data_IF_075085908208
#
_entry.id   IF_075085908208
#
_cell.length_a   1.000
_cell.length_b   1.000
_cell.length_c   1.000
_cell.angle_alpha   90.00
_cell.angle_beta   90.00
_cell.angle_gamma   90.00
#
_symmetry.space_group_name_H-M   'P 1'
#
loop_
_entity.id
_entity.type
_entity.pdbx_description
1 polymer ?
#
# COMPACT_ATOMS: atom_id res chain seq x y z
N UNK A 1 7.59 -3.44 -8.96
CA UNK A 1 7.48 -4.11 -7.29
C UNK A 1 7.52 -4.88 -6.83
N UNK A 2 6.68 -6.22 -7.25
CA UNK A 2 6.31 -7.47 -7.18
C UNK A 2 8.25 -8.22 -7.22
N UNK A 3 9.18 -7.97 -7.79
CA UNK A 3 10.53 -8.60 -7.62
C UNK A 3 11.18 -7.94 -6.83
N UNK A 4 10.67 -6.62 -6.09
CA UNK A 4 11.70 -5.99 -5.03
C UNK A 4 10.68 -6.98 -3.69
N UNK A 5 9.50 -7.20 -3.65
CA UNK A 5 9.33 -7.98 -2.64
C UNK A 5 9.79 -9.48 -2.75
N UNK A 6 10.38 -10.04 -3.36
CA UNK A 6 10.95 -11.17 -3.54
C UNK A 6 12.44 -10.85 -2.31
N UNK A 7 12.90 -9.84 -2.41
CA UNK A 7 14.02 -9.79 -1.35
C UNK A 7 13.37 -9.43 0.21
N UNK A 8 12.24 -9.11 0.33
CA UNK A 8 11.63 -8.99 1.77
C UNK A 8 12.74 -9.76 2.24
N UNK A 9 12.56 -10.92 2.90
CA UNK A 9 12.79 -12.02 3.56
C UNK A 9 14.59 -11.52 3.71
N UNK A 10 15.07 -11.33 3.27
CA UNK A 10 16.56 -10.54 3.10
C UNK A 10 17.47 -9.46 4.26
N UNK A 11 16.06 -8.71 3.60
CA UNK A 11 16.29 -7.19 3.78
C UNK A 11 15.54 -6.78 4.87
N UNK A 12 14.72 -7.66 5.63
CA UNK A 12 13.76 -7.38 6.50
C UNK A 12 14.55 -7.92 8.08
N UNK A 13 14.49 -7.33 8.58
CA UNK A 13 14.96 -8.29 10.41
C UNK A 13 13.34 -8.72 10.94
N UNK A 14 13.83 -9.81 11.68
CA UNK A 14 12.62 -10.68 12.74
C UNK A 14 11.94 -9.36 13.21
N UNK A 15 10.30 -9.46 13.47
CA UNK A 15 9.38 -8.62 13.43
C UNK A 15 9.51 -7.07 13.02
N UNK A 16 10.08 -6.98 12.02
CA UNK A 16 10.38 -5.64 11.08
C UNK A 16 9.16 -5.54 10.58
N UNK A 17 8.81 -3.93 10.35
CA UNK A 17 7.48 -3.63 9.30
C UNK A 17 8.02 -3.11 7.98
N UNK A 18 7.24 -3.71 7.29
CA UNK A 18 7.67 -3.04 5.63
C UNK A 18 6.18 -2.12 5.36
N UNK A 19 6.17 -1.09 4.84
CA UNK A 19 5.59 -0.41 3.83
C UNK A 19 5.88 0.10 3.06
N UNK A 20 4.70 0.46 2.12
CA UNK A 20 5.30 1.10 0.26
C UNK A 20 3.91 1.91 -0.27
N UNK A 21 3.96 2.86 -0.87
CA UNK A 21 3.19 3.39 -1.75
C UNK A 21 2.39 2.72 -2.67
N UNK A 22 1.15 2.22 -2.02
CA UNK A 22 0.20 2.01 -3.25
C UNK A 22 -0.60 2.46 -3.91
N UNK A 23 -0.39 3.15 -5.17
CA UNK A 23 -1.25 4.10 -5.93
C UNK A 23 -1.95 3.72 -7.33
N UNK A 24 -1.90 2.45 -6.86
CA UNK A 24 -2.80 1.70 -7.96
C UNK A 24 -4.69 2.32 -8.13
N UNK A 25 -4.62 2.55 -9.08
CA UNK A 25 -6.31 2.81 -9.53
C UNK A 25 -6.69 4.05 -8.41
N UNK A 26 -5.71 5.40 -8.08
CA UNK A 26 -5.88 6.28 -7.31
C UNK A 26 -7.19 7.26 -7.60
N UNK A 27 -7.66 6.88 -8.56
CA UNK A 27 -9.01 7.42 -9.34
C UNK A 27 -9.99 6.61 -8.98
N UNK A 28 -10.25 5.07 -8.48
CA UNK A 28 -11.54 4.59 -8.58
C UNK A 28 -11.53 3.37 -7.24
N UNK A 29 -11.94 4.25 -6.06
CA UNK A 29 -12.10 3.11 -4.72
C UNK A 29 -12.24 1.74 -5.25
N UNK A 30 -13.16 1.18 -6.11
CA UNK A 30 -13.38 0.02 -6.20
C UNK A 30 -12.00 -0.83 -6.36
N UNK A 31 -11.61 -0.64 -7.71
CA UNK A 31 -10.27 -0.77 -8.43
C UNK A 31 -9.31 -0.84 -7.46
N UNK A 32 -9.12 0.10 -6.38
CA UNK A 32 -7.80 0.65 -5.76
C UNK A 32 -7.92 -0.76 -4.62
N UNK A 33 -9.31 -0.79 -3.78
CA UNK A 33 -9.24 -2.08 -3.15
C UNK A 33 -9.28 -3.71 -3.47
N UNK A 34 -9.60 -4.04 -4.38
CA UNK A 34 -9.20 -5.05 -5.39
C UNK A 34 -7.72 -4.96 -5.64
N UNK A 35 -6.89 -4.18 -6.13
CA UNK A 35 -5.13 -4.14 -5.91
C UNK A 35 -4.73 -3.84 -4.31
N UNK A 36 -5.29 -3.56 -3.69
CA UNK A 36 -4.45 -3.55 -2.14
C UNK A 36 -5.11 -5.32 -2.03
N UNK A 37 -6.25 -6.18 -2.54
CA UNK A 37 -6.23 -7.42 -1.94
C UNK A 37 -5.41 -8.79 -3.06
N UNK A 38 -4.89 -7.84 -4.30
CA UNK A 38 -4.11 -8.74 -5.14
C UNK A 38 -2.82 -8.52 -4.69
N UNK A 39 -2.58 -7.46 -4.16
CA UNK A 39 -1.23 -7.51 -3.11
C UNK A 39 -0.90 -8.50 -2.09
N UNK A 40 -1.85 -7.61 -1.46
CA UNK A 40 -1.71 -8.65 0.14
C UNK A 40 -2.04 -9.99 -0.43
N UNK A 41 -2.26 -10.89 -1.02
CA UNK A 41 -1.79 -11.92 -1.52
C UNK A 41 -0.95 -12.11 -2.41
N UNK A 42 -0.39 -11.55 -3.07
CA UNK A 42 1.10 -11.86 -3.47
C UNK A 42 2.42 -12.00 -2.27
N UNK A 43 1.81 -11.12 -1.43
CA UNK A 43 2.96 -10.78 -0.19
C UNK A 43 2.81 -12.25 1.01
N UNK A 44 2.09 -12.22 0.85
CA UNK A 44 1.42 -13.82 1.32
C UNK A 44 1.90 -15.02 0.81
N UNK A 45 2.12 -15.13 -0.18
CA UNK A 45 2.72 -16.10 -0.73
C UNK A 45 4.34 -16.27 -0.69
N UNK A 46 4.75 -15.12 -0.26
CA UNK A 46 6.24 -14.60 0.64
C UNK A 46 6.02 -14.87 1.79
N UNK A 47 5.13 -15.32 2.78
CA UNK A 47 5.21 -15.11 4.15
C UNK A 47 5.17 -14.14 5.18
N UNK A 48 4.45 -13.29 4.33
CA UNK A 48 3.80 -12.16 4.80
C UNK A 48 2.10 -11.47 4.60
N UNK A 49 1.66 -11.26 5.99
CA UNK A 49 0.75 -10.80 6.51
C UNK A 49 0.84 -9.14 5.88
N UNK A 50 -0.44 -8.89 5.50
CA UNK A 50 -0.57 -7.19 4.96
C UNK A 50 -1.84 -6.98 5.64
N UNK A 51 -1.77 -5.80 6.43
CA UNK A 51 -2.84 -5.02 6.49
C UNK A 51 -2.93 -3.46 5.80
N UNK A 52 -4.27 -3.17 5.88
CA UNK A 52 -4.31 -1.47 5.53
C UNK A 52 -5.32 -0.33 6.06
N UNK A 53 -4.04 0.11 7.02
CA UNK A 53 -4.49 1.16 7.26
C UNK A 53 -5.42 2.28 6.89
N UNK A 54 -6.25 2.82 6.97
CA UNK A 54 -7.12 3.83 5.94
C UNK A 54 -6.88 5.00 7.05
N UNK A 55 -6.27 6.05 5.94
CA UNK A 55 -5.71 7.50 6.69
C UNK A 55 -6.47 8.10 5.37
N UNK A 56 -7.54 9.28 6.09
CA UNK A 56 -7.93 10.33 5.70
C UNK A 56 -6.89 11.24 4.72
N UNK A 57 -7.23 11.19 3.98
CA UNK A 57 -6.39 12.06 2.40
C UNK A 57 -7.02 13.36 2.03
N UNK A 58 -8.08 13.40 1.92
CA UNK A 58 -8.78 14.32 1.48
C UNK A 58 -8.69 15.72 1.80
N UNK A 59 -8.26 16.16 3.22
CA UNK A 59 -7.51 17.25 4.01
C UNK A 59 -6.66 17.89 3.35
N UNK A 60 -5.81 16.29 3.56
CA UNK A 60 -4.04 16.96 3.21
C UNK A 60 -4.26 17.00 0.91
N UNK A 61 -5.00 16.93 0.66
CA UNK A 61 -5.11 17.14 -1.27
C UNK A 61 -6.20 18.17 -1.58
N UNK A 62 -5.57 19.18 -0.89
CA UNK A 62 -6.50 20.76 -1.60
C UNK A 62 -6.21 21.06 -2.71
N UNK A 63 -7.18 21.40 -3.76
CA UNK A 63 -6.60 21.97 -5.01
C UNK A 63 -5.55 22.63 -5.39
N UNK A 64 -5.05 22.91 -4.58
CA UNK A 64 -3.77 24.02 -4.80
C UNK A 64 -2.50 23.20 -5.01
N UNK A 65 -2.50 22.29 -4.62
CA UNK A 65 -1.58 20.65 -4.31
C UNK A 65 -1.36 20.76 -6.03
N UNK A 66 -2.69 20.25 -6.57
CA UNK A 66 -2.86 20.30 -8.03
C UNK A 66 -2.71 21.36 -8.95
N UNK A 67 -2.18 22.65 -8.47
CA UNK A 67 -2.36 23.73 -9.43
C UNK A 67 -1.40 23.11 -10.25
N UNK A 68 -1.45 23.49 -11.72
CA UNK A 68 -0.80 23.10 -13.09
C UNK A 68 -0.49 21.29 -13.16
N UNK A 69 -1.06 20.60 -12.60
CA UNK A 69 -0.96 19.28 -12.46
C UNK A 69 -2.63 19.11 -13.45
N UNK A 70 -2.29 18.38 -14.66
CA UNK A 70 -2.88 18.39 -15.75
C UNK A 70 -3.95 16.43 -15.37
N UNK A 71 -3.48 15.85 -15.07
CA UNK A 71 -3.87 14.83 -14.12
C UNK A 71 -3.25 14.13 -13.00
N UNK A 72 -4.08 14.10 -12.01
CA UNK A 72 -3.94 14.01 -10.66
C UNK A 72 -3.46 12.18 -10.36
N UNK A 73 -2.40 12.04 -10.00
CA UNK A 73 -2.08 10.77 -9.97
C UNK A 73 -3.26 9.91 -8.84
N UNK A 74 -3.56 10.82 -7.87
CA UNK A 74 -4.53 9.69 -6.86
C UNK A 74 -5.56 11.21 -6.53
N UNK A 75 -7.14 11.00 -6.23
CA UNK A 75 -8.02 11.78 -6.19
C UNK A 75 -9.10 10.76 -5.24
N UNK A 76 -8.70 9.78 -4.55
CA UNK A 76 -9.76 9.36 -3.33
C UNK A 76 -9.69 10.10 -2.49
N UNK A 77 -10.63 9.95 -1.41
CA UNK A 77 -10.61 10.30 0.42
C UNK A 77 -9.77 9.29 1.22
N UNK A 78 -9.83 8.48 1.13
CA UNK A 78 -8.96 7.40 2.12
C UNK A 78 -7.68 6.48 1.25
N UNK A 79 -6.47 6.86 1.96
CA UNK A 79 -5.66 6.58 1.25
C UNK A 79 -4.99 5.12 2.06
N UNK A 80 -4.97 3.81 1.76
CA UNK A 80 -5.02 2.73 2.47
C UNK A 80 -3.56 2.37 2.47
N UNK A 81 -2.93 2.53 3.79
CA UNK A 81 -1.22 2.50 3.43
C UNK A 81 -1.46 0.87 4.15
N UNK A 82 -0.81 -0.14 3.10
CA UNK A 82 -0.03 -1.19 3.51
C UNK A 82 1.15 -0.95 4.65
N UNK A 83 0.51 -2.05 5.74
CA UNK A 83 1.89 -2.42 6.86
C UNK A 83 1.91 -4.09 6.51
N UNK A 84 3.01 -4.69 6.43
CA UNK A 84 3.56 -5.96 5.99
C UNK A 84 4.38 -6.16 7.13
N UNK A 85 4.45 -7.42 7.68
CA UNK A 85 4.94 -8.18 8.54
C UNK A 85 5.14 -9.80 7.86
N UNK A 86 6.09 -10.21 8.29
CA UNK A 86 6.37 -11.63 8.42
C UNK A 86 5.45 -12.30 9.46
N UNK A 87 5.03 -13.59 8.61
CA UNK A 87 3.89 -14.30 9.20
C UNK A 87 4.28 -15.14 10.45
N UNK A 88 5.65 -15.11 10.20
CA UNK A 88 7.18 -15.99 11.05
C UNK A 88 7.06 -15.22 12.49
N UNK A 89 6.50 -15.05 13.82
CA UNK A 89 6.38 -14.57 14.85
C UNK A 89 5.47 -14.21 15.46
N UNK A 90 4.38 -15.50 15.30
CA UNK A 90 3.23 -15.62 16.48
C UNK A 90 4.13 -16.70 17.37
N UNK A 91 4.80 -16.20 18.17
CA UNK A 91 5.00 -17.05 19.15
C UNK A 91 4.27 -16.08 20.51
#
# INVERSE_FOLDING_TARGET
>A
MREFHQHLPKLLKPGGIYSYFNGLCGDNAFFHVVYCQLVAMELANLGYSTQFIPLPVKDCLPDEVWKGVQQKYWQLDTYHLPVCQSESESE
#
